data_IF_910032073576
#
_entry.id   IF_910032073576
#
_cell.length_a   1.000
_cell.length_b   1.000
_cell.length_c   1.000
_cell.angle_alpha   90.00
_cell.angle_beta   90.00
_cell.angle_gamma   90.00
#
_symmetry.space_group_name_H-M   'P 1'
#
loop_
_entity.id
_entity.type
_entity.pdbx_description
1 polymer ?
#
# COMPACT_ATOMS: atom_id res chain seq x y z
N UNK A 1 17.49 9.46 4.92
CA UNK A 1 15.91 9.90 4.06
C UNK A 1 16.12 11.84 3.84
N UNK A 2 17.13 12.45 4.60
CA UNK A 2 17.77 13.74 4.44
C UNK A 2 19.07 14.32 4.00
N UNK A 3 19.61 13.42 3.60
CA UNK A 3 21.02 13.58 3.12
C UNK A 3 21.00 14.26 1.75
N UNK A 4 21.93 15.26 1.65
CA UNK A 4 21.46 16.19 0.74
C UNK A 4 22.79 15.94 -0.75
N UNK A 5 23.48 14.99 -0.15
CA UNK A 5 24.55 14.35 -0.67
C UNK A 5 24.11 12.80 -0.49
N UNK A 6 24.23 12.24 -2.06
CA UNK A 6 24.56 10.75 -1.69
C UNK A 6 22.52 9.96 -2.00
N UNK A 7 21.93 10.75 -2.38
CA UNK A 7 20.49 10.83 -2.53
C UNK A 7 20.18 9.33 -3.49
N UNK A 8 19.82 8.44 -3.13
CA UNK A 8 19.35 7.01 -3.21
C UNK A 8 18.59 7.33 -5.01
N UNK A 9 18.97 7.05 -6.28
CA UNK A 9 18.31 6.71 -7.26
C UNK A 9 17.05 6.42 -7.48
N UNK A 10 15.92 6.84 -7.37
CA UNK A 10 14.55 6.41 -7.68
C UNK A 10 14.44 6.12 -8.97
N UNK A 11 13.88 4.67 -9.08
CA UNK A 11 13.74 3.96 -10.20
C UNK A 11 12.18 3.05 -10.00
N UNK A 12 11.41 3.01 -11.61
CA UNK A 12 9.99 2.79 -11.55
C UNK A 12 10.50 1.79 -12.67
N UNK A 13 9.49 0.08 -12.76
CA UNK A 13 9.62 -0.56 -13.91
C UNK A 13 8.62 0.21 -14.98
N UNK A 14 9.36 -0.26 -16.28
CA UNK A 14 8.95 0.50 -17.28
C UNK A 14 7.79 -0.44 -18.17
N UNK A 15 6.73 -0.04 -18.06
CA UNK A 15 5.50 -0.52 -18.31
C UNK A 15 4.61 -1.05 -17.05
N UNK A 16 5.02 -0.50 -15.81
CA UNK A 16 4.33 -0.40 -14.81
C UNK A 16 4.50 -1.95 -14.20
N UNK A 17 3.96 -2.03 -12.88
CA UNK A 17 3.81 -3.35 -12.02
C UNK A 17 3.89 -4.66 -13.14
N UNK A 18 2.79 -4.78 -13.78
CA UNK A 18 2.23 -5.54 -14.33
C UNK A 18 3.13 -6.79 -15.20
N UNK A 19 4.36 -5.92 -15.76
CA UNK A 19 5.17 -6.34 -16.36
C UNK A 19 6.09 -7.25 -15.72
N UNK A 20 6.14 -7.49 -14.71
CA UNK A 20 7.29 -8.37 -13.87
C UNK A 20 6.32 -9.09 -13.06
N UNK A 21 4.94 -9.23 -12.77
CA UNK A 21 4.13 -10.02 -12.31
C UNK A 21 4.27 -11.72 -12.87
N UNK A 22 4.29 -11.48 -14.22
CA UNK A 22 3.96 -12.91 -14.76
C UNK A 22 5.59 -13.59 -14.67
N UNK A 23 6.71 -12.85 -14.61
CA UNK A 23 8.16 -13.11 -14.47
C UNK A 23 8.27 -14.12 -13.07
N UNK A 24 7.96 -13.21 -12.23
CA UNK A 24 7.97 -13.62 -10.64
C UNK A 24 7.53 -14.66 -10.45
N UNK A 25 5.74 -14.61 -10.93
CA UNK A 25 4.76 -16.24 -10.78
C UNK A 25 4.66 -17.47 -11.47
N UNK A 26 5.85 -17.23 -12.68
CA UNK A 26 5.90 -18.28 -13.37
C UNK A 26 6.79 -19.67 -12.78
N UNK A 27 7.90 -19.24 -12.44
CA UNK A 27 8.22 -20.78 -11.54
C UNK A 27 7.52 -21.04 -10.45
N UNK A 28 6.14 -20.29 -10.00
CA UNK A 28 5.46 -20.73 -9.31
C UNK A 28 3.56 -21.33 -10.03
N UNK A 29 4.06 -21.87 -11.09
CA UNK A 29 2.74 -22.48 -12.16
C UNK A 29 2.18 -22.86 -10.94
N UNK A 30 0.87 -22.91 -10.96
CA UNK A 30 0.09 -23.70 -10.41
C UNK A 30 0.00 -23.34 -9.08
N UNK A 31 0.60 -22.87 -8.24
CA UNK A 31 0.69 -22.68 -6.80
C UNK A 31 0.42 -21.48 -6.40
N UNK A 32 -0.50 -20.50 -7.39
CA UNK A 32 -0.64 -19.22 -7.11
C UNK A 32 -2.27 -19.14 -7.43
N UNK A 33 -2.71 -18.84 -6.32
CA UNK A 33 -4.46 -19.44 -5.58
C UNK A 33 -4.96 -17.79 -5.53
N UNK A 34 -5.63 -17.11 -6.59
CA UNK A 34 -6.20 -16.18 -6.72
C UNK A 34 -7.52 -16.04 -6.33
N UNK A 35 -7.92 -14.74 -5.77
CA UNK A 35 -9.43 -15.02 -4.94
C UNK A 35 -10.24 -15.88 -3.75
N UNK A 36 -8.51 -15.84 -3.06
CA UNK A 36 -8.76 -16.90 -2.18
C UNK A 36 -8.16 -15.92 -0.46
N UNK A 37 -9.13 -15.58 -0.27
CA UNK A 37 -8.96 -14.66 1.22
C UNK A 37 -8.69 -15.61 2.42
N UNK A 38 -7.92 -15.41 2.75
CA UNK A 38 -7.62 -16.12 3.88
C UNK A 38 -8.55 -15.63 5.27
N UNK A 39 -9.59 -16.28 5.98
CA UNK A 39 -9.92 -16.09 6.64
C UNK A 39 -9.92 -16.22 8.18
N UNK A 40 -9.03 -17.38 8.27
CA UNK A 40 -8.35 -17.57 9.82
C UNK A 40 -7.35 -18.81 9.26
N UNK A 41 -6.53 -18.52 10.54
CA UNK A 41 -5.03 -19.19 10.25
C UNK A 41 -5.11 -20.07 11.75
N UNK A 42 -5.03 -21.01 12.07
CA UNK A 42 -4.94 -22.16 13.25
C UNK A 42 -3.49 -23.19 12.81
N UNK A 43 -2.80 -22.81 14.17
CA UNK A 43 -1.97 -23.76 14.76
C UNK A 43 -2.14 -24.98 14.97
N UNK A 44 -1.82 -26.19 14.69
CA UNK A 44 -2.03 -27.47 15.38
C UNK A 44 -0.48 -28.04 15.77
N UNK A 45 -0.20 -29.35 15.88
CA UNK A 45 1.12 -29.75 16.71
C UNK A 45 1.78 -29.96 15.97
N UNK A 46 1.92 -30.15 14.13
CA UNK A 46 2.53 -30.39 13.24
C UNK A 46 2.23 -29.72 12.20
N UNK A 47 1.41 -28.70 12.12
CA UNK A 47 0.94 -28.66 10.73
C UNK A 47 -0.12 -26.78 11.25
N UNK A 48 -0.18 -26.13 9.90
CA UNK A 48 -1.03 -25.07 10.34
C UNK A 48 -2.07 -25.39 9.12
N UNK A 49 -3.21 -24.68 9.57
CA UNK A 49 -4.70 -24.93 8.58
C UNK A 49 -5.26 -23.09 8.41
N UNK A 50 -5.40 -23.91 7.32
CA UNK A 50 -6.00 -21.94 6.59
C UNK A 50 -7.63 -22.26 6.18
N UNK A 51 -8.15 -21.36 6.35
CA UNK A 51 -9.81 -21.55 6.40
C UNK A 51 -10.38 -19.92 5.38
N UNK A 52 -10.88 -20.40 4.76
CA UNK A 52 -11.60 -19.54 3.62
C UNK A 52 -13.13 -19.30 3.73
N UNK A 53 -13.79 -18.91 3.17
CA UNK A 53 -15.00 -18.29 3.36
C UNK A 53 -15.74 -19.60 1.92
N UNK A 54 -14.93 -19.65 1.14
CA UNK A 54 -15.97 -20.44 0.22
C UNK A 54 -15.16 -21.64 -0.56
N UNK A 55 -14.05 -22.02 0.24
CA UNK A 55 -13.88 -23.27 -0.12
C UNK A 55 -13.42 -24.42 0.78
N UNK A 56 -13.01 -25.75 1.16
CA UNK A 56 -12.50 -26.07 1.99
C UNK A 56 -11.27 -26.03 2.53
N UNK A 57 -10.89 -25.98 3.87
CA UNK A 57 -9.87 -25.93 4.50
C UNK A 57 -8.53 -26.14 4.14
N UNK A 58 -7.35 -25.89 3.89
CA UNK A 58 -6.24 -26.58 3.55
C UNK A 58 -5.17 -26.50 4.57
N UNK A 59 -4.74 -27.52 4.80
CA UNK A 59 -3.25 -27.74 5.80
C UNK A 59 -1.72 -27.60 5.41
N UNK A 60 -0.70 -26.86 5.78
CA UNK A 60 0.44 -27.22 5.43
C UNK A 60 1.16 -26.79 6.37
N UNK A 61 2.86 -27.61 6.32
CA UNK A 61 3.69 -27.50 7.22
C UNK A 61 4.10 -26.30 7.65
N UNK A 62 4.53 -24.84 7.28
CA UNK A 62 4.11 -23.67 7.56
C UNK A 62 3.74 -23.00 6.47
N UNK A 63 3.36 -21.34 7.34
CA UNK A 63 2.81 -20.53 6.55
C UNK A 63 3.45 -19.16 6.64
N UNK A 64 3.94 -18.01 5.76
CA UNK A 64 3.91 -16.91 5.93
C UNK A 64 2.94 -16.40 5.90
N UNK A 65 2.72 -15.45 6.61
CA UNK A 65 2.22 -13.83 6.73
C UNK A 65 2.92 -12.80 5.85
N UNK A 66 2.32 -12.21 4.66
CA UNK A 66 2.68 -11.22 3.81
C UNK A 66 1.43 -10.32 3.15
N UNK A 67 0.67 -9.99 4.34
CA UNK A 67 -0.25 -8.98 4.54
C UNK A 67 0.43 -7.81 5.21
N UNK A 68 -0.71 -6.89 5.49
CA UNK A 68 -0.26 -5.71 6.41
C UNK A 68 -0.53 -6.16 7.60
N UNK A 69 1.16 -5.74 8.47
CA UNK A 69 1.39 -6.75 10.06
C UNK A 69 -0.04 -6.11 11.02
N UNK A 70 -1.20 -4.99 10.44
CA UNK A 70 -2.30 -4.84 11.56
C UNK A 70 -3.46 -5.89 11.37
N UNK A 71 -3.23 -7.11 10.12
CA UNK A 71 -4.13 -7.80 9.42
C UNK A 71 -4.01 -9.47 10.34
N UNK A 72 -2.32 -9.26 10.52
CA UNK A 72 -2.17 -10.95 11.19
C UNK A 72 -3.41 -11.17 12.01
N UNK A 73 -3.73 -10.30 13.35
CA UNK A 73 -4.33 -10.38 14.73
C UNK A 73 -5.73 -11.47 13.89
N UNK A 74 -6.29 -10.11 13.37
CA UNK A 74 -7.41 -10.62 12.47
C UNK A 74 -7.49 -11.69 12.18
N UNK A 75 -6.54 -12.71 11.83
CA UNK A 75 -6.39 -13.81 10.79
C UNK A 75 -6.31 -15.05 11.52
N UNK A 76 -5.42 -15.06 12.65
CA UNK A 76 -4.57 -15.72 13.10
C UNK A 76 -5.34 -15.98 14.58
N UNK A 77 -5.68 -17.38 14.53
CA UNK A 77 -6.81 -17.63 15.49
C UNK A 77 -6.36 -18.11 17.21
N UNK A 78 -4.98 -18.24 17.01
CA UNK A 78 -4.29 -19.03 18.37
C UNK A 78 -3.40 -18.16 18.70
N UNK A 79 -3.05 -16.60 18.30
CA UNK A 79 -2.40 -15.56 18.95
C UNK A 79 -1.82 -15.90 20.87
N UNK A 80 -0.32 -15.88 20.27
CA UNK A 80 0.35 -15.87 21.86
C UNK A 80 0.56 -14.57 21.90
N UNK A 81 0.06 -14.34 23.99
CA UNK A 81 0.84 -12.70 24.12
C UNK A 81 1.75 -12.10 23.64
N UNK A 82 3.04 -12.64 23.39
CA UNK A 82 4.28 -11.89 22.65
C UNK A 82 3.83 -11.45 21.31
N UNK A 83 3.04 -12.17 20.76
CA UNK A 83 2.37 -12.09 19.30
C UNK A 83 1.69 -10.73 19.15
N UNK A 84 0.84 -10.62 20.11
CA UNK A 84 -0.45 -9.70 20.27
C UNK A 84 0.12 -8.73 20.90
N UNK A 85 1.45 -8.57 21.35
CA UNK A 85 2.37 -7.25 22.16
C UNK A 85 3.30 -6.83 20.66
N UNK A 86 3.44 -7.18 19.82
CA UNK A 86 4.21 -7.15 18.88
C UNK A 86 3.37 -6.34 17.99
N UNK A 87 1.97 -7.24 17.05
CA UNK A 87 1.57 -7.00 15.97
C UNK A 87 0.34 -5.93 16.24
N UNK A 88 -0.30 -5.41 17.24
CA UNK A 88 -0.97 -4.78 17.90
C UNK A 88 -0.33 -3.74 17.81
N UNK A 89 0.81 -3.41 17.49
CA UNK A 89 1.71 -2.07 17.47
C UNK A 89 2.31 -1.80 15.99
N UNK A 90 1.53 -2.61 15.06
CA UNK A 90 1.43 -2.75 13.56
C UNK A 90 -0.03 -1.66 13.19
N UNK A 91 0.10 -0.23 13.13
CA UNK A 91 -1.13 0.26 12.52
C UNK A 91 -1.37 0.79 11.30
N UNK A 92 -2.50 0.97 10.91
CA UNK A 92 -2.43 2.12 9.65
C UNK A 92 -4.06 3.19 9.94
N UNK A 93 -3.57 4.42 9.09
CA UNK A 93 -4.50 5.37 8.28
C UNK A 93 -5.11 4.82 7.43
N UNK A 94 -6.28 4.93 7.14
CA UNK A 94 -7.29 5.21 6.05
C UNK A 94 -6.86 6.55 5.21
N UNK A 95 -6.66 6.15 4.05
CA UNK A 95 -6.70 7.21 2.82
C UNK A 95 -7.42 7.11 1.98
N UNK A 96 -8.45 8.20 1.43
CA UNK A 96 -8.89 8.16 0.32
C UNK A 96 -7.83 8.64 -0.71
N UNK A 97 -7.67 7.51 -1.89
CA UNK A 97 -7.10 7.64 -2.85
C UNK A 97 -8.35 8.22 -4.62
N UNK A 98 -7.98 9.19 -4.94
CA UNK A 98 -8.44 9.83 -6.03
C UNK A 98 -7.74 9.52 -7.79
N UNK A 99 -7.26 8.85 -8.07
CA UNK A 99 -7.11 8.74 -9.96
C UNK A 99 -7.93 9.95 -11.01
N UNK A 100 -7.64 10.80 -11.44
CA UNK A 100 -7.77 11.47 -12.39
C UNK A 100 -6.96 12.45 -13.30
N UNK A 101 -7.54 12.96 -13.89
CA UNK A 101 -6.62 13.85 -14.91
C UNK A 101 -7.07 15.47 -14.72
N UNK A 102 -7.36 15.67 -13.57
CA UNK A 102 -7.35 17.09 -13.57
C UNK A 102 -6.28 17.86 -12.99
N UNK A 103 -5.64 18.70 -13.83
CA UNK A 103 -4.15 19.11 -13.26
C UNK A 103 -4.46 20.14 -12.43
N UNK A 104 -4.87 20.61 -12.09
CA UNK A 104 -5.73 22.01 -11.01
C UNK A 104 -4.56 21.57 -10.11
N UNK A 105 -4.83 20.96 -9.58
CA UNK A 105 -4.22 20.21 -8.43
C UNK A 105 -2.84 20.31 -8.28
N UNK A 106 -1.86 20.23 -9.57
CA UNK A 106 -0.66 20.69 -9.62
C UNK A 106 -0.16 21.87 -9.40
N UNK A 107 0.93 22.41 -8.80
CA UNK A 107 1.45 23.64 -8.93
C UNK A 107 1.17 24.42 -10.11
N UNK A 108 0.79 25.65 -10.38
CA UNK A 108 0.62 26.22 -11.82
C UNK A 108 1.70 26.51 -12.40
N UNK A 109 2.93 26.35 -12.10
CA UNK A 109 4.11 26.51 -12.48
C UNK A 109 4.53 25.40 -12.57
N UNK A 110 4.97 24.65 -14.40
CA UNK A 110 5.54 23.50 -14.63
C UNK A 110 6.25 23.41 -13.89
N UNK A 111 7.46 24.55 -14.04
CA UNK A 111 9.01 24.18 -13.01
C UNK A 111 8.98 23.84 -11.35
N UNK A 112 7.86 23.88 -10.72
CA UNK A 112 7.40 23.63 -9.03
C UNK A 112 7.28 22.23 -9.57
N UNK A 113 6.69 22.04 -9.85
CA UNK A 113 5.56 20.55 -10.01
C UNK A 113 7.01 19.14 -9.46
N UNK A 114 6.96 19.03 -8.74
CA UNK A 114 7.82 17.43 -8.30
C UNK A 114 6.77 16.01 -8.70
N UNK A 115 7.02 15.25 -8.67
CA UNK A 115 6.67 13.69 -8.58
C UNK A 115 5.73 13.82 -7.36
N UNK A 116 6.00 14.05 -6.26
CA UNK A 116 5.12 14.12 -5.48
C UNK A 116 4.69 16.11 -4.87
N UNK A 117 3.40 16.45 -5.09
CA UNK A 117 3.03 17.99 -4.66
C UNK A 117 1.70 17.90 -3.02
N UNK A 118 2.51 18.22 -2.50
CA UNK A 118 1.68 18.58 -1.07
C UNK A 118 1.29 19.85 -1.18
N UNK A 119 -0.15 19.85 -0.68
CA UNK A 119 -0.77 21.38 -0.67
C UNK A 119 -1.24 21.18 1.02
N UNK A 120 -0.92 22.15 1.64
CA UNK A 120 -0.89 22.59 3.20
C UNK A 120 -1.60 23.69 3.18
N UNK A 121 -2.85 23.03 4.10
CA UNK A 121 -3.56 24.67 4.26
C UNK A 121 -3.52 24.94 5.59
N UNK A 122 -2.59 25.49 6.40
CA UNK A 122 -1.60 25.82 7.62
C UNK A 122 -2.38 24.97 8.96
N UNK A 123 -3.62 24.10 8.48
CA UNK A 123 -4.32 23.84 9.73
C UNK A 123 -3.18 22.23 9.98
N UNK A 124 -2.16 22.56 11.32
CA UNK A 124 -1.11 20.82 11.60
C UNK A 124 -1.70 19.53 11.78
N UNK A 125 -3.54 19.53 12.27
CA UNK A 125 -3.76 18.60 12.96
C UNK A 125 -4.84 18.01 11.45
N UNK A 126 -4.81 18.27 10.66
CA UNK A 126 -5.24 18.11 9.17
C UNK A 126 -4.48 17.35 8.56
N UNK A 127 -4.78 16.32 7.92
CA UNK A 127 -3.75 15.32 7.10
C UNK A 127 -3.31 16.21 5.60
N UNK A 128 -2.03 16.16 5.28
CA UNK A 128 -2.14 17.19 3.95
C UNK A 128 -2.45 16.59 2.78
N UNK A 129 -3.14 17.27 1.78
CA UNK A 129 -3.61 16.51 0.08
C UNK A 129 -2.11 16.62 -0.24
N UNK A 130 -2.23 15.40 -0.81
CA UNK A 130 -1.13 15.10 -1.42
C UNK A 130 -0.92 14.74 -2.84
N UNK A 131 -0.58 15.19 -3.93
CA UNK A 131 -1.15 14.69 -5.47
C UNK A 131 0.01 14.41 -6.14
N UNK A 132 0.19 13.23 -6.96
CA UNK A 132 1.32 12.29 -7.31
C UNK A 132 1.18 12.92 -8.73
N UNK A 133 2.31 13.40 -9.85
CA UNK A 133 2.26 13.61 -11.40
C UNK A 133 2.86 12.51 -11.30
N UNK A 134 1.96 11.46 -11.81
CA UNK A 134 1.88 9.91 -12.86
C UNK A 134 2.96 9.98 -14.04
N UNK A 135 2.29 11.21 -14.41
CA UNK A 135 3.69 11.21 -15.99
C UNK A 135 5.06 11.28 -15.55
N UNK A 136 4.90 12.30 -14.40
CA UNK A 136 6.72 12.51 -14.13
C UNK A 136 6.83 11.30 -13.44
N UNK A 137 6.29 10.85 -12.37
CA UNK A 137 6.37 9.44 -11.66
C UNK A 137 7.51 8.54 -12.29
N UNK A 138 6.39 8.28 -13.63
CA UNK A 138 6.40 6.95 -14.37
C UNK A 138 7.03 6.87 -15.83
N UNK A 139 7.31 8.37 -15.97
CA UNK A 139 7.65 8.75 -17.39
C UNK A 139 6.25 8.16 -18.09
N UNK A 140 5.60 8.17 -18.08
CA UNK A 140 4.47 8.36 -18.84
C UNK A 140 4.21 9.21 -20.37
N UNK A 141 4.60 8.71 -21.29
CA UNK A 141 4.53 9.39 -22.67
C UNK A 141 2.84 9.83 -23.29
N UNK A 142 2.33 10.82 -22.34
CA UNK A 142 1.37 10.93 -23.31
C UNK A 142 0.81 12.63 -22.99
N UNK A 143 -0.14 12.55 -23.70
CA UNK A 143 -0.59 14.47 -24.01
C UNK A 143 -1.29 14.55 -22.55
N UNK A 144 -1.93 13.18 -21.99
CA UNK A 144 -2.80 13.78 -20.67
C UNK A 144 -2.35 13.67 -19.94
N UNK A 145 -2.76 14.58 -18.63
CA UNK A 145 -1.80 14.47 -17.46
C UNK A 145 -2.86 13.65 -16.34
N UNK A 146 -2.18 12.61 -15.76
CA UNK A 146 -2.72 11.88 -15.00
C UNK A 146 -1.84 12.15 -13.21
N UNK A 147 -2.80 12.19 -12.50
CA UNK A 147 -2.72 12.34 -11.12
C UNK A 147 -3.65 11.55 -10.35
N UNK A 148 -2.78 11.11 -9.06
CA UNK A 148 -3.32 10.39 -8.26
C UNK A 148 -3.62 11.58 -6.52
N UNK A 149 -4.46 11.87 -6.22
CA UNK A 149 -4.63 12.65 -4.89
C UNK A 149 -5.06 11.80 -3.88
N UNK A 150 -4.21 11.69 -2.66
CA UNK A 150 -4.29 11.49 -1.28
C UNK A 150 -5.15 12.57 -0.79
N UNK A 151 -6.26 12.11 -0.15
CA UNK A 151 -6.94 12.90 0.68
C UNK A 151 -7.57 14.25 0.29
N UNK A 152 -8.16 14.07 -0.85
CA UNK A 152 -8.40 15.56 -1.59
C UNK A 152 -9.54 16.36 -0.68
N UNK A 153 -8.95 17.49 -0.90
CA UNK A 153 -9.79 18.68 0.01
C UNK A 153 -10.00 19.63 -0.75
N UNK A 154 -9.77 19.76 -2.10
CA UNK A 154 -9.95 20.50 -3.30
C UNK A 154 -10.90 19.81 -3.79
N UNK A 155 -12.31 20.35 -4.75
CA UNK A 155 -13.11 19.81 -5.76
C UNK A 155 -11.67 18.93 -6.54
N UNK A 156 -12.38 18.37 -6.88
CA UNK A 156 -11.78 17.28 -8.15
C UNK A 156 -12.90 17.31 -9.53
N UNK A 157 -12.30 17.77 -10.76
CA UNK A 157 -13.69 17.96 -11.96
C UNK A 157 -14.02 16.29 -11.79
N UNK A 158 -15.56 16.30 -11.74
CA UNK A 158 -15.87 14.62 -11.78
C UNK A 158 -16.06 14.29 -13.09
N UNK A 159 -15.99 15.26 -13.89
CA UNK A 159 -16.33 14.71 -15.30
C UNK A 159 -13.90 13.85 -15.63
N UNK A 160 -13.33 14.38 -14.86
CA UNK A 160 -12.21 13.75 -14.89
C UNK A 160 -11.54 12.69 -14.12
N UNK A 161 -12.79 12.38 -12.97
CA UNK A 161 -12.29 11.12 -12.19
C UNK A 161 -12.29 10.03 -12.89
N UNK A 162 -11.07 9.12 -13.00
CA UNK A 162 -11.04 7.46 -13.53
C UNK A 162 -11.22 6.71 -12.39
N UNK A 163 -11.15 6.34 -10.99
CA UNK A 163 -11.59 5.91 -10.25
C UNK A 163 -11.33 6.76 -8.56
N UNK A 164 -11.79 5.75 -7.20
CA UNK A 164 -11.69 6.13 -6.20
C UNK A 164 -11.65 5.30 -5.48
N UNK A 165 -10.29 5.01 -4.29
CA UNK A 165 -10.07 3.78 -4.00
C UNK A 165 -9.69 4.58 -2.13
N UNK A 166 -10.40 3.21 -1.38
CA UNK A 166 -9.40 3.45 -0.13
C UNK A 166 -8.40 2.48 0.11
N UNK A 167 -7.51 3.02 0.44
CA UNK A 167 -6.01 2.29 1.01
C UNK A 167 -5.89 2.71 2.41
N UNK A 168 -5.16 1.59 2.72
CA UNK A 168 -4.68 1.47 4.52
C UNK A 168 -3.39 1.77 4.44
N UNK A 169 -2.56 3.28 4.53
CA UNK A 169 -1.45 2.52 4.93
C UNK A 169 -0.68 2.49 5.87
N UNK A 170 0.71 1.93 5.95
CA UNK A 170 0.86 1.30 8.06
C UNK A 170 1.57 2.45 7.94
N UNK A 171 1.19 2.91 8.99
CA UNK A 171 1.60 4.33 10.21
C UNK A 171 3.30 3.74 11.13
N UNK A 172 3.97 4.55 10.69
CA UNK A 172 5.73 4.00 10.87
C UNK A 172 5.83 5.22 11.96
N UNK A 173 4.94 4.80 13.26
CA UNK A 173 5.46 5.52 14.65
C UNK A 173 6.61 4.43 15.43
N UNK A 174 6.89 5.38 16.47
CA UNK A 174 8.26 4.74 17.33
C UNK A 174 7.94 3.65 17.89
N UNK A 175 6.38 3.09 17.86
CA UNK A 175 6.00 1.76 18.73
C UNK A 175 6.22 1.25 17.65
N UNK A 176 5.42 0.92 16.57
CA UNK A 176 5.97 0.39 15.04
C UNK A 176 7.44 -0.12 14.57
N UNK A 177 8.22 0.94 14.96
CA UNK A 177 9.92 1.05 14.51
C UNK A 177 9.78 0.06 15.84
N UNK A 178 10.15 0.19 17.16
CA UNK A 178 10.56 -0.89 18.28
C UNK A 178 9.72 -1.99 18.25
N UNK A 179 8.75 -2.30 17.76
CA UNK A 179 8.26 -3.55 17.77
C UNK A 179 8.83 -4.56 16.70
N UNK A 180 9.77 -3.89 15.28
CA UNK A 180 10.31 -4.55 14.04
C UNK A 180 11.57 -5.04 14.85
N UNK A 181 12.34 -4.50 16.21
CA UNK A 181 13.21 -5.14 16.54
C UNK A 181 12.81 -6.98 17.86
N UNK A 182 11.67 -6.66 17.44
CA UNK A 182 11.25 -7.85 18.51
C UNK A 182 11.15 -9.08 17.58
N UNK A 183 11.61 -9.56 16.35
CA UNK A 183 10.46 -10.58 15.80
C UNK A 183 11.44 -11.41 16.03
#
# INVERSE_FOLDING_TARGET
>A
LLTLSDQPQWKVVVGGSQTYIPLLTAPLAGRVTTEAGVEHVSRGESSVTLTFADRPPQSFDEVVFACHGDQVLSILSDPTDAERDVFRRFRTTTNLACLHTDASLLPARPRARASWNYLLDGDPDTPPTVTYDLNRLQRLSTPEQYCLTLNPRVAIDESSVLGRYVYRHPLYDQDAIEAQARW
#
